data_IF_457677675066
#
_entry.id   IF_457677675066
#
_cell.length_a   1.000
_cell.length_b   1.000
_cell.length_c   1.000
_cell.angle_alpha   90.00
_cell.angle_beta   90.00
_cell.angle_gamma   90.00
#
_symmetry.space_group_name_H-M   'P 1'
#
loop_
_entity.id
_entity.type
_entity.pdbx_description
1 polymer ?
#
# COMPACT_ATOMS: atom_id res chain seq x y z
N UNK A 1 -22.62 1.04 -5.11
CA UNK A 1 -23.44 -0.10 -3.83
C UNK A 1 -23.08 -1.14 -3.34
N UNK A 2 -22.57 -1.36 -3.36
CA UNK A 2 -22.20 -3.17 -2.83
C UNK A 2 -20.82 -2.10 -1.59
N UNK A 3 -19.98 -1.58 -1.86
CA UNK A 3 -19.10 -1.25 -1.08
C UNK A 3 -20.08 -0.50 0.51
N UNK A 4 -20.88 0.45 0.33
CA UNK A 4 -21.93 0.74 1.17
C UNK A 4 -22.29 -0.10 1.99
N UNK A 5 -23.00 -1.23 1.68
CA UNK A 5 -23.25 -2.19 2.62
C UNK A 5 -22.22 -2.42 3.24
N UNK A 6 -21.09 -3.07 2.71
CA UNK A 6 -19.93 -3.34 3.39
C UNK A 6 -19.52 -2.68 4.63
N UNK A 7 -19.36 -1.22 4.42
CA UNK A 7 -19.13 -0.18 5.45
C UNK A 7 -20.38 -0.30 6.76
N UNK A 8 -21.57 -0.20 6.24
CA UNK A 8 -22.47 -0.36 7.35
C UNK A 8 -22.73 -1.88 8.14
N UNK A 9 -22.78 -2.90 7.59
CA UNK A 9 -22.02 -4.28 8.09
C UNK A 9 -21.37 -3.98 9.08
N UNK A 10 -20.02 -3.44 8.57
CA UNK A 10 -18.97 -3.14 10.12
C UNK A 10 -18.82 -2.15 10.59
N UNK A 11 -20.30 -1.36 10.43
CA UNK A 11 -20.39 -0.39 11.42
C UNK A 11 -18.73 1.00 11.32
N UNK A 12 -18.92 1.15 10.10
CA UNK A 12 -17.59 1.85 9.60
C UNK A 12 -18.45 3.19 8.96
N UNK A 13 -17.93 4.03 8.77
CA UNK A 13 -17.97 5.47 7.92
C UNK A 13 -17.05 5.90 6.56
N UNK A 14 -16.09 4.91 6.47
CA UNK A 14 -15.23 4.79 5.14
C UNK A 14 -14.39 4.00 5.27
N UNK A 15 -13.46 3.79 4.61
CA UNK A 15 -12.47 2.86 4.15
C UNK A 15 -11.25 3.52 3.79
N UNK A 16 -10.10 3.24 3.91
CA UNK A 16 -8.59 3.14 3.37
C UNK A 16 -8.18 2.27 2.48
N UNK A 17 -7.41 2.74 1.32
CA UNK A 17 -7.01 1.62 0.76
C UNK A 17 -5.65 2.42 0.10
N UNK A 18 -4.50 1.88 0.71
CA UNK A 18 -3.05 2.38 0.32
C UNK A 18 -2.77 1.43 -1.12
N UNK A 19 -1.82 1.78 -1.60
CA UNK A 19 -1.11 1.11 -2.69
C UNK A 19 -0.49 -0.10 -2.64
N UNK A 20 0.32 -0.64 -1.52
CA UNK A 20 0.60 -1.48 -1.14
C UNK A 20 0.17 -3.12 -0.81
N UNK A 21 1.30 -3.33 -1.18
CA UNK A 21 0.64 -4.81 -0.86
C UNK A 21 1.16 -5.50 0.92
N UNK A 22 0.58 -6.62 1.17
CA UNK A 22 1.54 -7.69 2.78
C UNK A 22 3.34 -7.61 2.33
N UNK A 23 3.90 -6.96 1.29
CA UNK A 23 5.23 -6.95 1.53
C UNK A 23 5.70 -5.84 1.40
N UNK A 24 4.35 -5.01 1.78
CA UNK A 24 5.53 -3.24 1.13
C UNK A 24 5.71 -3.09 -0.43
N UNK A 25 5.51 -3.92 -1.30
CA UNK A 25 6.11 -3.74 -2.61
C UNK A 25 5.71 -2.69 -3.32
N UNK A 26 6.98 -1.61 -4.04
CA UNK A 26 6.49 -0.77 -4.74
C UNK A 26 5.65 -0.99 -6.27
N UNK A 27 6.15 -2.67 -6.65
CA UNK A 27 5.51 -2.83 -8.21
C UNK A 27 4.40 -3.83 -7.38
N UNK A 28 3.62 -4.60 -7.10
CA UNK A 28 2.09 -4.85 -6.39
C UNK A 28 2.15 -5.78 -7.73
N UNK A 29 1.58 -7.48 -7.54
CA UNK A 29 1.36 -8.07 -8.35
C UNK A 29 -0.34 -8.00 -8.30
N UNK A 30 -0.81 -8.55 -9.83
CA UNK A 30 -2.27 -8.14 -10.20
C UNK A 30 -2.65 -8.39 -9.22
N UNK A 31 -2.35 -9.59 -8.07
CA UNK A 31 -3.60 -10.11 -7.40
C UNK A 31 -3.54 -9.19 -5.98
N UNK A 32 -2.76 -8.27 -5.51
CA UNK A 32 -2.63 -7.57 -5.34
C UNK A 32 -2.97 -5.83 -5.12
N UNK A 33 -2.88 -5.55 -6.76
CA UNK A 33 -3.65 -4.24 -7.22
C UNK A 33 -4.76 -3.71 -6.67
N UNK A 34 -5.00 -3.42 -5.66
CA UNK A 34 -6.55 -3.16 -5.33
C UNK A 34 -6.45 -1.69 -5.26
N UNK A 35 -5.88 -0.77 -5.49
CA UNK A 35 -5.81 0.34 -5.18
C UNK A 35 -6.32 0.26 -7.02
N UNK A 36 -5.71 0.27 -7.86
CA UNK A 36 -5.76 -0.31 -9.39
C UNK A 36 -7.60 -0.90 -9.66
N UNK A 37 -8.14 -1.76 -9.31
CA UNK A 37 -8.76 -2.41 -9.34
C UNK A 37 -10.00 -1.94 -8.60
N UNK A 38 -10.19 -0.75 -7.55
CA UNK A 38 -11.45 -0.04 -6.80
C UNK A 38 -11.25 1.51 -7.73
N UNK A 39 -9.98 2.01 -8.07
CA UNK A 39 -10.04 3.48 -8.82
C UNK A 39 -9.71 3.65 -10.25
N UNK A 40 -9.00 2.83 -10.66
CA UNK A 40 -8.60 2.40 -11.89
C UNK A 40 -7.31 3.25 -11.75
N UNK A 41 -6.68 3.79 -11.04
CA UNK A 41 -5.41 4.07 -11.19
C UNK A 41 -4.08 3.44 -10.76
N UNK A 42 -3.35 3.23 -12.11
CA UNK A 42 -2.26 2.18 -12.08
C UNK A 42 -0.69 3.15 -11.87
N UNK A 43 -0.78 4.05 -10.77
CA UNK A 43 0.46 4.60 -10.60
C UNK A 43 0.77 3.89 -9.25
N UNK A 44 2.47 3.70 -8.51
CA UNK A 44 2.89 3.17 -7.98
C UNK A 44 3.19 4.01 -6.93
N UNK A 45 2.30 4.71 -6.55
CA UNK A 45 2.33 5.57 -5.81
C UNK A 45 1.43 6.15 -5.41
N UNK A 46 0.22 5.75 -4.26
CA UNK A 46 -1.37 6.64 -4.00
C UNK A 46 -1.89 5.91 -3.00
N UNK A 47 -2.83 6.19 -2.31
CA UNK A 47 -3.79 6.05 -1.47
C UNK A 47 -5.29 6.34 -2.33
N UNK A 48 -6.41 6.00 -1.46
CA UNK A 48 -7.92 6.10 -1.19
C UNK A 48 -8.47 6.23 -0.04
N UNK A 49 -9.20 7.33 0.11
CA UNK A 49 -10.27 7.01 1.07
C UNK A 49 -11.52 6.74 0.24
N UNK A 50 -12.64 6.67 0.99
CA UNK A 50 -13.86 6.30 0.30
C UNK A 50 -14.76 6.20 1.64
N UNK A 51 -15.40 7.40 1.64
CA UNK A 51 -16.40 7.18 2.67
C UNK A 51 -18.24 7.16 1.74
N UNK A 52 -19.59 7.00 2.54
CA UNK A 52 -20.72 6.74 2.19
C UNK A 52 -21.07 7.86 1.02
N UNK A 53 -20.42 9.12 0.90
CA UNK A 53 -20.30 10.44 0.02
C UNK A 53 -19.36 10.80 -0.62
N UNK A 54 -18.26 10.72 -0.42
CA UNK A 54 -16.93 11.09 -1.04
C UNK A 54 -16.16 10.26 -1.38
N UNK A 55 -14.86 10.48 -1.90
CA UNK A 55 -13.87 9.24 -2.62
C UNK A 55 -12.73 10.42 -2.81
N UNK A 56 -11.24 9.90 -2.58
CA UNK A 56 -10.62 10.68 -3.21
C UNK A 56 -8.99 9.42 -3.06
N UNK A 57 -8.53 9.82 -4.50
CA UNK A 57 -7.27 9.64 -4.39
C UNK A 57 -6.28 10.39 -4.72
N UNK A 58 -5.46 9.63 -3.36
CA UNK A 58 -4.38 10.73 -3.12
C UNK A 58 -3.29 10.02 -3.94
N UNK A 59 -2.27 10.90 -4.60
CA UNK A 59 -1.29 10.32 -5.69
C UNK A 59 0.51 11.15 -5.30
N UNK A 60 1.16 10.66 -5.60
CA UNK A 60 2.79 11.52 -5.86
C UNK A 60 2.72 12.46 -7.06
N UNK A 61 3.21 13.59 -6.97
CA UNK A 61 3.24 14.64 -7.94
C UNK A 61 3.56 14.16 -9.33
N UNK A 62 3.76 12.99 -9.23
CA UNK A 62 4.57 12.43 -10.40
C UNK A 62 3.22 11.93 -11.52
N UNK A 63 1.56 11.58 -10.69
CA UNK A 63 1.00 11.05 -11.47
C UNK A 63 -0.16 12.03 -11.38
N UNK A 64 -0.08 13.29 -11.26
CA UNK A 64 -1.10 14.39 -11.56
C UNK A 64 -2.21 14.52 -12.58
N UNK A 65 -1.26 13.88 -13.46
CA UNK A 65 -2.18 14.03 -14.76
C UNK A 65 -2.71 12.53 -14.90
N UNK A 66 -1.80 11.32 -14.82
CA UNK A 66 -2.55 10.32 -14.92
C UNK A 66 -3.37 9.90 -14.28
N UNK A 67 -3.61 10.31 -12.98
CA UNK A 67 -4.72 9.83 -12.43
C UNK A 67 -5.85 10.29 -12.46
N UNK A 68 -5.86 11.85 -13.20
CA UNK A 68 -7.03 12.15 -13.99
C UNK A 68 -7.68 11.52 -15.40
N UNK A 69 -6.63 10.66 -15.77
CA UNK A 69 -6.87 10.15 -17.48
C UNK A 69 -7.03 9.06 -16.90
N UNK A 70 -6.71 8.25 -15.78
CA UNK A 70 -7.75 6.45 -15.61
C UNK A 70 -8.88 6.44 -14.67
N UNK A 71 -8.77 7.22 -13.53
CA UNK A 71 -10.06 7.70 -12.76
C UNK A 71 -10.86 7.88 -13.43
N UNK A 72 -12.33 7.82 -13.02
CA UNK A 72 -13.61 8.60 -13.35
C UNK A 72 -13.85 9.63 -12.19
N UNK A 73 -13.55 11.14 -12.86
CA UNK A 73 -14.00 12.06 -11.80
C UNK A 73 -15.25 12.60 -11.29
N UNK A 74 -16.15 11.70 -11.69
CA UNK A 74 -17.88 11.62 -11.27
C UNK A 74 -17.63 11.09 -10.06
N UNK A 75 -16.38 9.98 -9.33
CA UNK A 75 -16.40 9.29 -8.50
C UNK A 75 -15.68 9.68 -7.39
N UNK A 76 -14.52 10.08 -8.08
CA UNK A 76 -13.25 10.49 -7.18
C UNK A 76 -12.76 11.98 -7.14
N UNK A 77 -12.23 12.43 -6.23
CA UNK A 77 -11.79 13.45 -6.13
C UNK A 77 -9.89 13.53 -6.08
N UNK A 78 -9.21 14.11 -6.40
CA UNK A 78 -7.71 13.66 -6.97
C UNK A 78 -6.71 14.90 -6.53
N UNK A 79 -6.13 14.51 -5.07
CA UNK A 79 -5.26 15.06 -4.08
C UNK A 79 -3.87 14.92 -4.23
N UNK A 80 -2.98 15.74 -3.71
CA UNK A 80 -1.35 15.22 -3.77
C UNK A 80 -1.28 14.29 -2.62
N UNK A 81 -0.51 13.26 -2.71
CA UNK A 81 -0.18 12.08 -1.37
C UNK A 81 0.28 12.81 -0.07
N UNK A 82 0.31 14.26 -0.15
CA UNK A 82 1.19 14.86 1.46
C UNK A 82 0.57 14.58 2.56
N UNK A 83 0.83 14.96 3.71
CA UNK A 83 -0.18 14.57 4.78
C UNK A 83 -0.78 15.90 4.95
N UNK A 84 -0.89 17.54 4.64
CA UNK A 84 -1.04 18.11 4.83
C UNK A 84 -2.72 18.00 4.18
N UNK A 85 -2.86 17.34 2.94
CA UNK A 85 -3.46 17.24 1.58
C UNK A 85 -4.68 16.11 2.51
N UNK A 86 -3.92 15.72 2.64
CA UNK A 86 -4.69 14.32 3.88
C UNK A 86 -5.68 14.40 4.70
N UNK A 87 -5.02 15.03 5.39
CA UNK A 87 -5.36 16.10 6.89
C UNK A 87 -6.63 16.92 5.77
N UNK A 88 -6.42 18.11 5.16
CA UNK A 88 -7.48 18.83 5.03
C UNK A 88 -8.45 17.75 4.32
N UNK A 89 -8.33 17.09 3.54
CA UNK A 89 -9.55 16.09 2.97
C UNK A 89 -10.32 14.99 4.38
N UNK A 90 -9.49 14.72 5.14
CA UNK A 90 -10.28 14.38 6.20
C UNK A 90 -11.12 15.18 7.28
N UNK A 91 -10.67 16.32 7.50
CA UNK A 91 -11.18 17.53 8.16
C UNK A 91 -12.08 18.03 7.39
N UNK A 92 -12.49 17.79 5.98
CA UNK A 92 -13.53 18.70 5.27
C UNK A 92 -14.84 17.69 5.21
N UNK A 93 -14.24 16.49 4.99
CA UNK A 93 -15.48 15.03 4.40
C UNK A 93 -15.57 14.13 5.94
N UNK A 94 -14.74 13.98 6.99
CA UNK A 94 -14.64 13.00 8.17
C UNK A 94 -15.48 13.85 9.40
N UNK A 95 -16.51 13.57 9.63
CA UNK A 95 -17.33 14.35 11.06
C UNK A 95 -16.45 13.63 11.74
N UNK A 96 -16.44 14.43 13.25
CA UNK A 96 -16.11 14.06 14.53
C UNK A 96 -16.97 13.01 15.02
N UNK A 97 -16.31 11.51 15.27
CA UNK A 97 -16.88 10.16 15.77
C UNK A 97 -16.85 9.29 14.56
N UNK A 98 -16.07 9.72 13.65
CA UNK A 98 -16.25 8.81 11.93
C UNK A 98 -15.24 7.77 12.48
N UNK A 99 -16.02 6.43 11.39
CA UNK A 99 -14.94 5.16 11.92
C UNK A 99 -14.59 4.98 10.28
N UNK A 100 -12.80 5.31 10.42
CA UNK A 100 -12.63 4.84 8.92
C UNK A 100 -11.47 3.39 9.25
N UNK A 101 -12.13 2.65 8.58
CA UNK A 101 -11.36 1.02 8.37
C UNK A 101 -10.10 1.11 7.73
N UNK A 102 -9.35 0.03 8.02
CA UNK A 102 -8.35 0.07 7.31
C UNK A 102 -7.92 -1.61 7.71
N UNK A 103 -6.86 -1.94 6.36
CA UNK A 103 -6.27 -3.35 6.63
C UNK A 103 -5.05 -3.31 7.63
N UNK A 104 -5.00 -3.72 7.91
CA UNK A 104 -3.60 -3.74 9.12
C UNK A 104 -2.19 -4.82 8.51
N UNK A 105 -2.72 -5.19 7.64
CA UNK A 105 -1.80 -5.96 6.33
C UNK A 105 -0.99 -5.35 5.40
N UNK A 106 -1.40 -4.59 5.00
CA UNK A 106 -0.78 -3.49 4.28
C UNK A 106 -1.00 -2.14 4.23
N UNK A 107 -0.80 -1.60 5.02
CA UNK A 107 0.02 -0.47 6.21
C UNK A 107 0.72 -0.83 6.81
N UNK A 108 2.31 0.03 6.45
CA UNK A 108 3.57 0.27 7.73
C UNK A 108 2.86 0.96 8.49
N UNK A 109 3.89 0.44 9.59
CA UNK A 109 3.51 1.03 10.66
C UNK A 109 4.13 2.59 10.86
N UNK A 110 4.93 2.97 10.06
CA UNK A 110 5.35 4.52 9.44
C UNK A 110 4.35 5.01 9.39
N UNK A 111 3.30 4.23 8.47
CA UNK A 111 2.11 4.96 7.78
C UNK A 111 0.55 4.95 8.64
N UNK A 112 0.85 4.35 9.42
CA UNK A 112 -0.36 3.87 10.60
C UNK A 112 -0.16 4.95 11.27
N UNK A 113 1.12 5.33 11.72
CA UNK A 113 1.41 6.26 12.68
C UNK A 113 0.95 7.63 12.53
N UNK A 114 1.29 7.88 11.21
CA UNK A 114 1.00 9.28 10.50
C UNK A 114 -0.94 9.65 10.15
N UNK A 115 -1.70 8.40 10.27
CA UNK A 115 -2.82 8.02 9.84
C UNK A 115 -3.55 8.19 11.53
N UNK A 116 -3.04 7.73 12.25
CA UNK A 116 -3.15 7.91 13.83
C UNK A 116 -3.19 9.45 14.11
N UNK A 117 -1.82 9.86 13.57
CA UNK A 117 -1.87 11.46 14.36
C UNK A 117 -3.20 12.31 13.67
N UNK A 118 -3.24 12.01 12.22
CA UNK A 118 -4.35 12.88 11.70
C UNK A 118 -5.57 12.24 12.39
N UNK A 119 -5.83 10.97 12.99
CA UNK A 119 -7.37 10.36 13.42
C UNK A 119 -7.51 11.35 14.87
N UNK A 120 -6.71 11.24 15.67
CA UNK A 120 -6.38 11.93 16.66
C UNK A 120 -7.06 13.38 16.43
N UNK A 121 -6.23 13.82 15.81
CA UNK A 121 -6.50 15.20 15.64
C UNK A 121 -7.38 16.14 15.30
N UNK A 122 -8.48 15.28 14.05
CA UNK A 122 -9.40 15.52 13.93
C UNK A 122 -10.66 15.14 14.19
N UNK A 123 -10.68 14.63 15.47
CA UNK A 123 -11.51 13.13 16.30
C UNK A 123 -11.95 11.85 15.79
N UNK A 124 -11.39 11.32 15.15
CA UNK A 124 -11.96 10.60 14.08
C UNK A 124 -11.56 8.90 14.64
N UNK A 125 -11.90 7.74 14.43
CA UNK A 125 -11.11 6.69 15.27
C UNK A 125 -10.77 5.70 13.45
N UNK A 126 -9.94 5.05 14.11
CA UNK A 126 -9.33 4.66 12.88
C UNK A 126 -9.83 2.58 13.86
N UNK A 127 -10.55 2.02 12.84
CA UNK A 127 -10.77 0.60 12.75
C UNK A 127 -10.38 -0.38 12.23
N UNK A 128 -9.36 -1.30 12.68
CA UNK A 128 -8.90 -2.93 11.98
C UNK A 128 -10.15 -3.21 11.54
N UNK A 129 -10.02 -3.40 10.10
CA UNK A 129 -10.81 -4.66 9.40
C UNK A 129 -10.11 -5.77 8.55
N UNK A 130 -10.86 -6.32 7.95
CA UNK A 130 -10.60 -7.22 6.78
C UNK A 130 -10.68 -6.34 5.30
N UNK A 131 -9.93 -6.18 4.36
CA UNK A 131 -9.61 -5.79 3.27
C UNK A 131 -10.95 -5.74 2.69
N UNK A 132 -11.93 -4.62 2.42
CA UNK A 132 -13.25 -4.43 2.04
C UNK A 132 -12.92 -4.95 0.29
N UNK A 133 -11.45 -4.58 -0.27
CA UNK A 133 -11.68 -4.79 -1.85
C UNK A 133 -11.34 -5.97 -2.12
N UNK A 134 -10.46 -6.73 -1.19
CA UNK A 134 -10.90 -8.45 -0.76
C UNK A 134 -12.01 -9.23 -0.95
N UNK A 135 -13.20 -8.86 -0.22
CA UNK A 135 -14.69 -9.37 -0.22
C UNK A 135 -15.37 -8.76 -1.51
N UNK A 136 -15.01 -8.03 -2.33
CA UNK A 136 -15.90 -7.70 -3.20
C UNK A 136 -15.58 -7.57 -4.72
N UNK A 137 -14.02 -8.27 -4.93
CA UNK A 137 -12.98 -8.82 -5.94
C UNK A 137 -13.25 -10.33 -6.63
N UNK A 138 -14.48 -10.17 -7.18
CA UNK A 138 -14.62 -11.66 -7.12
C UNK A 138 -13.74 -12.38 -8.37
N UNK A 139 -13.47 -11.61 -9.25
CA UNK A 139 -12.74 -11.86 -10.65
C UNK A 139 -11.39 -11.29 -10.08
N UNK A 140 -10.47 -11.79 -8.56
CA UNK A 140 -9.17 -11.28 -8.62
C UNK A 140 -8.33 -12.61 -8.95
N UNK A 141 -7.18 -12.15 -9.91
CA UNK A 141 -5.98 -12.75 -9.86
C UNK A 141 -5.49 -13.73 -8.78
N UNK A 142 -4.90 -15.15 -9.40
CA UNK A 142 -4.36 -15.54 -8.88
C UNK A 142 -3.07 -15.41 -8.42
N UNK A 143 -2.65 -15.39 -6.82
CA UNK A 143 -0.78 -14.67 -6.04
C UNK A 143 -0.37 -15.75 -7.44
N UNK A 144 1.14 -14.98 -7.23
CA UNK A 144 2.23 -15.68 -8.23
C UNK A 144 2.86 -16.81 -7.58
N UNK A 145 2.83 -17.82 -8.26
CA UNK A 145 3.18 -19.15 -8.06
C UNK A 145 4.41 -19.76 -9.15
N UNK A 146 4.77 -18.79 -10.01
CA UNK A 146 5.86 -18.96 -10.57
C UNK A 146 7.01 -19.18 -9.80
N UNK A 147 7.68 -20.25 -10.81
CA UNK A 147 9.17 -21.23 -10.20
C UNK A 147 9.97 -19.79 -9.90
N UNK A 148 11.13 -19.88 -9.01
CA UNK A 148 11.63 -19.09 -8.30
C UNK A 148 13.63 -19.68 -9.65
N UNK A 149 13.54 -18.30 -10.06
CA UNK A 149 14.97 -18.74 -10.65
C UNK A 149 16.19 -18.08 -10.23
N UNK A 150 17.31 -19.07 -10.43
CA UNK A 150 18.44 -18.32 -10.37
C UNK A 150 19.11 -17.14 -11.48
N UNK A 151 19.39 -15.81 -10.29
CA UNK A 151 19.86 -14.69 -11.64
C UNK A 151 21.17 -14.74 -11.30
N UNK A 152 22.25 -14.71 -12.87
CA UNK A 152 23.22 -15.21 -13.41
C UNK A 152 23.98 -14.08 -13.05
N UNK A 153 25.66 -14.15 -12.61
CA UNK A 153 26.18 -13.08 -12.21
C UNK A 153 26.49 -11.88 -12.92
N UNK A 154 26.48 -12.25 -14.70
CA UNK A 154 26.64 -11.88 -15.61
C UNK A 154 25.76 -10.35 -15.70
N UNK A 155 24.63 -10.90 -14.87
CA UNK A 155 23.22 -9.92 -15.33
C UNK A 155 23.28 -9.19 -14.02
N UNK A 156 24.03 -9.59 -12.86
CA UNK A 156 23.68 -8.86 -11.37
C UNK A 156 25.11 -8.30 -10.71
N UNK A 157 26.37 -8.84 -11.63
CA UNK A 157 27.60 -8.07 -10.99
C UNK A 157 28.21 -8.47 -10.10
N UNK A 158 27.48 -9.39 -8.93
CA UNK A 158 28.37 -9.75 -8.03
C UNK A 158 27.45 -11.19 -7.81
N UNK A 159 28.02 -12.05 -7.44
CA UNK A 159 27.30 -13.53 -7.00
C UNK A 159 27.17 -13.44 -5.33
N UNK A 160 26.45 -14.03 -4.81
CA UNK A 160 25.37 -14.18 -3.24
C UNK A 160 26.96 -14.11 -2.46
N UNK A 161 27.84 -15.08 -2.23
CA UNK A 161 29.24 -15.42 -2.00
C UNK A 161 30.28 -13.79 -1.57
N UNK A 162 30.24 -13.20 -2.71
CA UNK A 162 30.53 -11.10 -2.28
C UNK A 162 29.82 -10.42 -1.75
N UNK A 163 28.25 -10.99 -1.96
CA UNK A 163 27.34 -9.89 -1.21
C UNK A 163 27.17 -9.89 0.23
N UNK A 164 26.69 -11.47 0.43
CA UNK A 164 27.07 -12.02 2.07
C UNK A 164 28.36 -11.39 2.45
N UNK A 165 29.65 -11.72 2.06
CA UNK A 165 31.01 -11.16 2.04
C UNK A 165 31.08 -9.74 2.73
N UNK A 166 29.83 -9.00 1.94
CA UNK A 166 30.16 -7.22 2.34
C UNK A 166 29.47 -6.94 3.41
N UNK A 167 27.81 -7.77 3.37
CA UNK A 167 27.11 -7.51 4.39
C UNK A 167 27.78 -8.22 6.22
N UNK A 168 28.24 -9.15 6.18
CA UNK A 168 28.67 -9.79 7.11
C UNK A 168 29.81 -8.50 7.49
N UNK A 169 30.72 -7.86 6.51
CA UNK A 169 31.57 -6.68 7.31
C UNK A 169 30.50 -5.91 7.74
N UNK A 170 29.69 -5.36 7.51
CA UNK A 170 28.46 -4.30 8.25
C UNK A 170 28.22 -4.82 9.34
N UNK A 171 27.79 -6.06 9.32
CA UNK A 171 27.09 -6.42 10.73
C UNK A 171 28.41 -6.29 11.81
N UNK A 172 29.43 -7.04 11.59
CA UNK A 172 30.57 -6.78 12.71
C UNK A 172 30.71 -5.72 12.83
N UNK A 173 30.56 -4.67 11.88
CA UNK A 173 31.30 -3.20 11.93
C UNK A 173 30.18 -2.64 13.08
N UNK A 174 28.91 -3.29 12.74
CA UNK A 174 27.75 -2.27 13.87
C UNK A 174 27.54 -3.42 14.65
N UNK A 175 28.33 -4.26 15.16
CA UNK A 175 28.15 -5.44 16.22
C UNK A 175 27.30 -5.57 16.69
N UNK A 176 26.24 -6.41 15.41
CA UNK A 176 24.94 -6.88 15.55
C UNK A 176 25.52 -8.28 14.25
N UNK A 177 24.86 -9.26 14.90
CA UNK A 177 24.96 -10.85 15.36
C UNK A 177 23.84 -11.09 13.70
N UNK A 178 22.85 -10.32 14.01
CA UNK A 178 21.72 -11.12 12.78
C UNK A 178 21.18 -9.53 12.14
N UNK A 179 20.58 -10.03 11.10
CA UNK A 179 19.77 -9.39 10.04
C UNK A 179 18.40 -9.75 9.58
N UNK A 180 17.28 -8.86 10.26
CA UNK A 180 15.89 -9.71 9.48
C UNK A 180 15.73 -8.81 8.38
N UNK A 181 15.44 -9.75 6.76
CA UNK A 181 14.99 -8.50 5.53
C UNK A 181 13.51 -9.37 5.56
N UNK A 182 12.94 -8.24 5.63
CA UNK A 182 11.30 -9.02 5.09
C UNK A 182 11.39 -8.16 3.61
N UNK A 183 11.69 -7.53 3.19
CA UNK A 183 11.15 -7.16 1.83
C UNK A 183 11.57 -7.73 0.16
N UNK A 184 10.88 -8.31 -0.42
CA UNK A 184 11.46 -9.38 -1.67
C UNK A 184 12.13 -8.95 -2.48
N UNK A 185 12.20 -7.86 -2.89
CA UNK A 185 13.10 -6.78 -3.65
C UNK A 185 14.52 -7.31 -3.14
N UNK A 186 14.83 -7.04 -1.82
CA UNK A 186 16.44 -7.13 -1.05
C UNK A 186 16.44 -8.48 -1.03
N UNK A 187 15.66 -9.06 -0.89
CA UNK A 187 15.88 -10.70 -0.41
C UNK A 187 16.52 -11.01 -1.51
N UNK A 188 15.40 -10.82 -2.84
CA UNK A 188 16.28 -11.48 -4.19
C UNK A 188 17.44 -11.08 -4.48
N UNK A 189 17.60 -9.75 -4.59
CA UNK A 189 18.92 -8.78 -4.24
C UNK A 189 19.88 -9.73 -3.60
N UNK A 190 20.43 -10.70 -2.43
CA UNK A 190 20.68 -10.86 -1.92
C UNK A 190 21.07 -12.57 -2.31
N UNK A 191 19.97 -12.98 -2.26
CA UNK A 191 20.32 -14.62 -3.28
C UNK A 191 20.52 -14.50 -4.34
N UNK A 192 20.47 -13.74 -4.96
CA UNK A 192 20.44 -13.42 -6.95
C UNK A 192 19.85 -14.73 -7.24
N UNK A 193 18.54 -14.39 -7.13
CA UNK A 193 16.96 -15.12 -7.30
C UNK A 193 16.01 -13.93 -7.81
N UNK A 194 15.15 -14.57 -8.52
CA UNK A 194 13.77 -13.61 -8.98
C UNK A 194 12.41 -14.82 -9.10
N UNK A 195 11.34 -14.46 -8.49
CA UNK A 195 10.21 -14.99 -8.85
C UNK A 195 9.33 -14.87 -10.38
N UNK A 196 8.74 -15.55 -10.51
CA UNK A 196 7.62 -14.91 -11.62
C UNK A 196 6.18 -14.63 -11.28
#
# INVERSE_FOLDING_TARGET
MFYKLLLKKNNLDGFIIPHEDEFLTEYTPPSSDRLHWITGFSGSAGMSIINERNAVIFVDGRYTTQVKMESPSEFFDFEDLSIERQKKWIRENCKSGYKLGFSPKIISSTKFKFLEKIANEESIELVECKNFVDQIWLDRPNEPNGEIIYHEEKFSGKNFKDKKTNLLKVLNKEKVDSLFISESDNTCWLLNIRGH
#
